data_IF_741279844645
#
_entry.id   IF_741279844645
#
_cell.length_a   1.000
_cell.length_b   1.000
_cell.length_c   1.000
_cell.angle_alpha   90.00
_cell.angle_beta   90.00
_cell.angle_gamma   90.00
#
_symmetry.space_group_name_H-M   'P 1'
#
loop_
_entity.id
_entity.type
_entity.pdbx_description
1 polymer ?
#
# COMPACT_ATOMS: atom_id res chain seq x y z
N UNK A 1 -2.22 12.60 -3.98
CA UNK A 1 -1.83 14.26 -3.37
C UNK A 1 -3.17 15.09 -3.57
N UNK A 2 -3.26 16.13 -2.42
CA UNK A 2 -4.01 16.88 -2.41
C UNK A 2 -3.59 17.88 -1.65
N UNK A 3 -3.64 19.34 -2.21
CA UNK A 3 -2.49 20.44 -1.38
C UNK A 3 -1.52 20.05 -1.24
N UNK A 4 -0.52 19.62 -2.11
CA UNK A 4 0.66 19.07 -1.27
C UNK A 4 1.06 17.99 -1.11
N UNK A 5 0.22 17.74 -0.08
CA UNK A 5 0.04 16.77 1.04
C UNK A 5 -0.43 14.99 0.71
N UNK A 6 0.37 13.51 0.56
CA UNK A 6 -0.16 12.67 0.84
C UNK A 6 -1.11 12.18 1.38
N UNK A 7 -2.35 11.43 0.38
CA UNK A 7 -3.67 11.35 1.55
C UNK A 7 -3.51 9.91 1.58
N UNK A 8 -3.44 9.35 3.10
CA UNK A 8 -3.03 7.89 3.25
C UNK A 8 -4.77 7.15 3.96
N UNK A 9 -5.16 6.29 3.38
CA UNK A 9 -5.97 5.34 3.86
C UNK A 9 -6.29 4.62 4.21
N UNK A 10 -7.27 3.44 5.04
CA UNK A 10 -6.80 2.16 5.56
C UNK A 10 -6.59 1.50 4.32
N UNK A 11 -6.99 1.51 3.11
CA UNK A 11 -6.47 0.85 1.77
C UNK A 11 -4.97 0.53 1.73
N UNK A 12 -4.74 2.55 1.67
CA UNK A 12 -2.78 2.64 1.84
C UNK A 12 -2.44 3.12 2.81
N UNK A 13 -2.33 2.62 3.96
CA UNK A 13 -1.99 2.90 5.33
C UNK A 13 -0.05 3.76 5.52
N UNK A 14 0.68 3.32 4.87
CA UNK A 14 1.76 3.83 5.09
C UNK A 14 2.11 4.84 3.81
N UNK A 15 2.74 5.73 4.44
CA UNK A 15 3.58 7.32 3.52
C UNK A 15 4.07 6.42 2.69
N UNK A 16 4.47 7.66 1.56
CA UNK A 16 5.20 7.35 0.30
C UNK A 16 7.37 7.09 1.24
N UNK A 17 7.37 7.70 1.93
CA UNK A 17 8.63 7.80 2.27
C UNK A 17 9.08 6.54 3.34
N UNK A 18 7.28 5.66 3.89
CA UNK A 18 8.08 4.97 4.88
C UNK A 18 8.23 3.19 3.75
N UNK A 19 7.12 3.69 2.62
CA UNK A 19 7.20 2.33 1.66
C UNK A 19 8.55 2.76 1.10
N UNK A 20 9.07 3.54 0.31
CA UNK A 20 10.48 3.64 0.08
C UNK A 20 11.69 2.98 1.31
N UNK A 21 11.31 3.59 2.27
CA UNK A 21 12.41 2.90 3.02
C UNK A 21 11.98 0.71 2.82
N UNK A 22 10.85 1.00 2.88
CA UNK A 22 10.67 -0.40 2.93
C UNK A 22 11.19 -1.28 2.02
N UNK A 23 10.94 -0.94 0.45
CA UNK A 23 11.70 -1.40 -0.40
C UNK A 23 13.69 -1.22 -0.48
N UNK A 24 13.67 0.06 0.20
CA UNK A 24 14.91 0.28 0.05
C UNK A 24 15.97 -1.07 0.84
N UNK A 25 15.00 -1.83 1.90
CA UNK A 25 15.45 -2.91 3.25
C UNK A 25 15.69 -3.70 1.94
N UNK A 26 14.84 -4.21 1.21
CA UNK A 26 15.00 -5.35 0.24
C UNK A 26 15.87 -5.64 -0.36
N UNK A 27 16.78 -4.81 -0.90
CA UNK A 27 18.00 -4.45 -1.24
C UNK A 27 19.19 -3.96 -1.39
N UNK A 28 18.91 -3.43 0.18
CA UNK A 28 19.86 -3.09 1.35
C UNK A 28 21.55 -4.22 0.72
N UNK A 29 22.64 -3.54 -0.13
CA UNK A 29 23.88 -4.34 -0.78
C UNK A 29 23.48 -4.88 -2.11
N UNK A 30 22.41 -4.47 -2.43
CA UNK A 30 22.65 -4.80 -4.41
C UNK A 30 22.26 -3.45 -4.76
N UNK A 31 23.16 -3.16 -5.43
CA UNK A 31 23.39 -2.18 -6.49
C UNK A 31 22.30 -2.10 -7.82
N UNK A 32 21.98 -0.65 -7.90
CA UNK A 32 20.62 -0.76 -9.10
C UNK A 32 19.20 -0.72 -8.67
N UNK A 33 18.76 -0.40 -7.78
CA UNK A 33 16.99 0.44 -7.48
C UNK A 33 16.81 1.88 -7.47
N UNK A 34 16.70 2.13 -8.35
CA UNK A 34 15.75 3.97 -7.78
C UNK A 34 14.26 3.74 -7.82
N UNK A 35 13.97 4.78 -6.96
CA UNK A 35 12.42 4.58 -6.12
C UNK A 35 12.23 6.08 -6.44
N UNK A 36 11.88 6.20 -7.39
CA UNK A 36 11.16 7.85 -8.34
C UNK A 36 9.77 8.39 -7.39
N UNK A 37 9.62 9.18 -7.08
CA UNK A 37 8.23 9.80 -6.50
C UNK A 37 8.06 10.66 -7.97
N UNK A 38 8.15 10.32 -9.16
CA UNK A 38 8.05 11.15 -10.33
C UNK A 38 5.89 10.69 -10.46
N UNK A 39 5.47 9.65 -9.99
CA UNK A 39 4.52 9.17 -10.57
C UNK A 39 2.92 9.70 -9.62
N UNK A 40 3.06 11.06 -9.40
CA UNK A 40 1.95 11.04 -7.78
C UNK A 40 0.67 11.78 -8.98
N UNK A 41 -0.11 11.01 -8.02
CA UNK A 41 -1.25 11.99 -8.97
C UNK A 41 -1.77 13.11 -7.72
N UNK A 42 -2.04 13.47 -8.80
CA UNK A 42 -2.92 15.33 -8.13
C UNK A 42 -4.04 15.47 -7.93
N UNK A 43 -4.98 15.56 -7.18
CA UNK A 43 -6.24 16.04 -6.93
C UNK A 43 -6.50 17.19 -7.85
N UNK A 44 -7.53 16.74 -8.56
CA UNK A 44 -8.92 15.57 -8.63
C UNK A 44 -8.40 14.34 -9.39
N UNK A 45 -8.26 13.32 -8.92
CA UNK A 45 -7.64 11.80 -9.22
C UNK A 45 -8.77 11.20 -10.43
N UNK A 46 -9.93 12.14 -10.71
CA UNK A 46 -10.43 11.41 -11.63
C UNK A 46 -9.98 12.00 -12.96
N UNK A 47 -9.22 12.98 -13.41
CA UNK A 47 -8.89 13.29 -14.10
C UNK A 47 -8.09 12.09 -14.96
N UNK A 48 -7.07 11.08 -13.81
CA UNK A 48 -7.01 10.11 -14.35
C UNK A 48 -7.34 8.79 -14.89
N UNK A 49 -8.42 8.54 -14.69
CA UNK A 49 -9.69 7.45 -15.04
C UNK A 49 -9.38 7.42 -16.65
N UNK A 50 -9.76 6.02 -17.08
CA UNK A 50 -10.44 6.14 -18.44
C UNK A 50 -11.57 6.57 -18.86
N UNK A 51 -11.96 7.01 -19.57
CA UNK A 51 -11.30 7.02 -20.70
C UNK A 51 -10.24 7.89 -21.62
N UNK A 52 -9.21 6.91 -21.76
CA UNK A 52 -7.74 7.10 -22.19
C UNK A 52 -7.35 8.94 -23.00
N UNK A 53 -8.00 9.57 -22.99
CA UNK A 53 -8.42 10.91 -23.89
C UNK A 53 -8.01 12.23 -22.96
N UNK A 54 -8.07 11.96 -21.96
CA UNK A 54 -7.56 12.79 -20.44
C UNK A 54 -6.08 13.59 -21.01
N UNK A 55 -6.28 14.79 -21.00
CA UNK A 55 -4.87 15.29 -21.15
C UNK A 55 -3.61 15.17 -19.88
N UNK A 56 -4.43 14.79 -18.91
CA UNK A 56 -3.82 14.84 -17.77
C UNK A 56 -3.46 13.36 -17.60
N UNK A 57 -3.91 12.00 -18.10
CA UNK A 57 -3.68 10.97 -18.32
C UNK A 57 -2.25 10.93 -19.25
N UNK A 58 -2.18 11.49 -20.55
CA UNK A 58 -1.07 11.28 -21.37
C UNK A 58 0.05 12.45 -20.95
N UNK A 59 -0.24 13.83 -20.17
CA UNK A 59 1.32 14.38 -19.14
C UNK A 59 1.38 13.32 -18.55
N UNK A 60 1.15 12.58 -17.76
CA UNK A 60 1.62 11.53 -16.50
C UNK A 60 2.49 10.35 -17.17
N UNK A 61 1.77 9.99 -18.82
CA UNK A 61 2.30 8.99 -19.45
C UNK A 61 3.83 9.76 -20.10
N UNK A 62 4.15 11.22 -20.44
CA UNK A 62 4.85 11.43 -20.67
C UNK A 62 6.10 11.64 -19.95
N UNK A 63 5.73 12.00 -18.50
CA UNK A 63 6.38 11.68 -17.44
C UNK A 63 7.46 10.87 -17.62
N UNK A 64 6.42 9.36 -17.52
CA UNK A 64 6.34 8.09 -17.10
C UNK A 64 7.88 7.70 -18.19
N UNK A 65 7.69 8.06 -19.69
CA UNK A 65 8.27 8.21 -20.69
C UNK A 65 9.77 8.69 -20.82
N UNK A 66 9.60 10.03 -20.25
CA UNK A 66 11.08 10.85 -19.88
C UNK A 66 11.73 10.18 -18.75
N UNK A 67 11.08 9.65 -17.83
CA UNK A 67 12.26 9.51 -16.73
C UNK A 67 12.52 8.41 -16.78
N UNK A 68 12.64 7.55 -18.00
CA UNK A 68 12.91 6.06 -18.22
C UNK A 68 14.15 5.94 -18.68
N UNK A 69 15.18 6.11 -18.68
CA UNK A 69 16.67 5.93 -18.86
C UNK A 69 17.65 5.44 -19.69
N UNK A 70 16.61 3.96 -19.61
CA UNK A 70 16.61 3.00 -20.89
C UNK A 70 16.27 2.87 -22.02
N UNK A 71 16.98 2.73 -23.26
CA UNK A 71 16.19 2.88 -24.58
C UNK A 71 15.36 1.32 -24.76
N UNK A 72 15.34 0.54 -23.54
CA UNK A 72 14.81 -0.45 -24.04
C UNK A 72 14.26 -0.89 -22.37
N UNK A 73 12.79 -1.16 -21.82
CA UNK A 73 12.29 -1.34 -20.59
C UNK A 73 11.14 -1.94 -21.05
N UNK A 74 10.53 -2.51 -19.88
CA UNK A 74 8.88 -3.87 -20.29
C UNK A 74 8.38 -3.33 -18.58
N UNK A 75 7.26 -3.12 -18.88
CA UNK A 75 6.54 -3.06 -17.56
C UNK A 75 5.81 -4.45 -16.92
N UNK A 76 5.73 -4.76 -15.82
CA UNK A 76 5.04 -5.81 -15.32
C UNK A 76 3.57 -6.06 -14.42
N UNK A 77 2.91 -6.46 -15.00
CA UNK A 77 1.18 -6.54 -14.35
C UNK A 77 0.54 -7.70 -14.56
N UNK A 78 0.17 -8.33 -13.20
CA UNK A 78 -0.54 -9.36 -13.22
C UNK A 78 -2.32 -9.30 -12.88
N UNK A 79 -2.28 -7.67 -13.66
CA UNK A 79 -4.05 -7.13 -14.01
C UNK A 79 -4.56 -6.87 -15.22
N UNK A 80 -5.76 -7.98 -15.53
CA UNK A 80 -5.91 -7.24 -16.82
C UNK A 80 -6.37 -5.65 -17.52
N UNK A 81 -6.88 -5.38 -16.71
CA UNK A 81 -7.50 -4.27 -17.48
C UNK A 81 -6.41 -3.14 -17.07
N UNK A 82 -5.79 -3.15 -15.88
CA UNK A 82 -4.28 -2.80 -16.09
C UNK A 82 -3.13 -2.90 -17.23
N UNK A 83 -3.13 -4.22 -17.86
CA UNK A 83 -2.32 -4.22 -18.49
C UNK A 83 -2.97 -3.74 -20.20
N UNK A 84 -4.04 -3.73 -20.72
CA UNK A 84 -4.69 -2.91 -21.58
C UNK A 84 -4.67 -1.71 -21.44
N UNK A 85 -4.77 -0.67 -20.47
CA UNK A 85 -4.11 0.72 -19.98
C UNK A 85 -2.94 0.63 -20.44
N UNK A 86 -2.04 -0.41 -19.97
CA UNK A 86 -0.41 0.04 -20.02
C UNK A 86 -0.12 0.24 -21.73
N UNK A 87 -0.32 -1.02 -22.49
CA UNK A 87 -0.86 -1.12 -23.67
C UNK A 87 -1.39 0.03 -24.50
N UNK A 88 -2.22 0.54 -24.48
CA UNK A 88 -2.24 1.99 -24.73
C UNK A 88 -1.83 3.07 -24.34
N UNK A 89 -0.82 3.40 -23.41
CA UNK A 89 -0.03 3.92 -23.03
C UNK A 89 1.56 3.81 -23.73
N UNK A 90 1.70 2.90 -24.78
CA UNK A 90 2.78 2.08 -25.34
C UNK A 90 3.90 1.87 -24.22
N UNK A 91 3.21 1.37 -22.83
CA UNK A 91 4.63 0.85 -21.44
C UNK A 91 4.85 -0.76 -21.53
N UNK A 92 4.81 -1.07 -23.03
CA UNK A 92 5.68 -2.59 -23.17
C UNK A 92 4.85 -3.66 -22.05
N UNK A 93 3.50 -3.87 -21.39
CA UNK A 93 3.02 -4.82 -20.37
C UNK A 93 3.62 -6.18 -20.50
N UNK A 94 4.27 -6.54 -19.92
CA UNK A 94 4.18 -8.85 -19.81
C UNK A 94 3.12 -9.01 -18.50
N UNK A 95 2.94 -10.08 -18.47
CA UNK A 95 1.98 -10.74 -17.65
C UNK A 95 2.44 -11.59 -16.91
N UNK A 96 2.46 -10.44 -15.00
CA UNK A 96 3.52 -11.46 -14.41
C UNK A 96 1.99 -12.29 -13.52
N UNK A 97 2.86 -13.43 -13.12
CA UNK A 97 2.05 -14.43 -12.02
C UNK A 97 1.95 -13.84 -10.99
N UNK A 98 0.86 -13.79 -10.32
CA UNK A 98 0.29 -13.68 -9.20
C UNK A 98 0.66 -14.15 -8.08
N UNK A 99 0.74 -13.81 -7.15
CA UNK A 99 1.38 -14.82 -5.92
C UNK A 99 -0.32 -14.55 -5.38
N UNK A 100 0.23 -16.06 -4.40
CA UNK A 100 -0.83 -16.84 -3.50
C UNK A 100 -1.74 -15.52 -2.49
N UNK A 101 -0.05 -15.34 -1.78
CA UNK A 101 -0.13 -14.37 -0.69
C UNK A 101 -0.60 -13.03 -1.32
N UNK A 102 -1.84 -12.46 -1.09
CA UNK A 102 -2.13 -10.80 -1.41
C UNK A 102 -1.87 -10.16 -0.29
N UNK A 103 -1.27 -8.33 -0.77
CA UNK A 103 -1.63 -7.51 -0.18
C UNK A 103 -2.77 -7.15 1.12
N UNK A 104 -3.86 -7.28 0.42
CA UNK A 104 -5.19 -7.42 1.12
C UNK A 104 -5.07 -8.47 2.59
N UNK A 105 -4.83 -9.37 2.22
CA UNK A 105 -4.67 -10.33 3.23
C UNK A 105 -3.92 -9.94 4.62
N UNK A 106 -2.19 -9.99 4.24
CA UNK A 106 -1.39 -9.58 5.32
C UNK A 106 -2.02 -7.95 5.77
N UNK A 107 -2.88 -7.19 5.31
CA UNK A 107 -3.23 -5.89 5.79
C UNK A 107 -4.28 -6.62 6.96
N UNK A 108 -5.25 -7.49 6.52
CA UNK A 108 -6.41 -7.59 7.37
C UNK A 108 -6.06 -8.49 8.80
N UNK A 109 -4.65 -9.20 8.12
CA UNK A 109 -3.95 -10.09 9.46
C UNK A 109 -3.56 -8.61 10.33
N UNK A 110 -2.47 -7.59 9.94
CA UNK A 110 -1.92 -6.40 10.81
C UNK A 110 -3.53 -5.95 11.35
N UNK A 111 -4.16 -5.76 10.45
CA UNK A 111 -5.50 -5.21 11.68
C UNK A 111 -6.14 -5.29 12.36
N UNK A 112 -6.35 -7.25 12.43
CA UNK A 112 -6.40 -7.56 13.46
C UNK A 112 -5.63 -7.77 14.47
N UNK A 113 -4.51 -7.98 14.38
CA UNK A 113 -3.56 -8.25 15.39
C UNK A 113 -3.37 -7.03 16.00
N UNK A 114 -3.12 -5.32 15.46
CA UNK A 114 -3.44 -3.89 15.86
C UNK A 114 -5.08 -3.97 16.78
N UNK A 115 -6.01 -4.28 16.40
CA UNK A 115 -7.10 -3.82 17.34
C UNK A 115 -7.08 -5.17 18.70
N UNK A 116 -6.54 -6.40 18.51
CA UNK A 116 -6.68 -7.37 19.73
C UNK A 116 -5.39 -6.61 20.97
N UNK A 117 -4.50 -6.07 20.11
CA UNK A 117 -3.50 -5.06 21.16
C UNK A 117 -4.02 -4.09 21.82
N UNK A 118 -4.84 -3.61 20.91
CA UNK A 118 -5.59 -2.16 21.72
C UNK A 118 -7.11 -2.80 22.11
N UNK A 119 -7.26 -3.92 21.74
CA UNK A 119 -8.60 -4.40 23.26
C UNK A 119 -7.95 -5.06 24.56
N UNK A 120 -6.95 -5.49 24.20
CA UNK A 120 -6.26 -6.17 25.63
C UNK A 120 -5.56 -4.96 26.58
N UNK A 121 -5.41 -4.10 25.92
CA UNK A 121 -4.92 -2.75 26.82
C UNK A 121 -5.70 -2.00 27.50
N UNK A 122 -6.93 -2.01 27.15
CA UNK A 122 -8.19 -1.41 27.59
C UNK A 122 -8.90 -2.05 28.66
N UNK A 123 -8.81 -3.59 28.24
CA UNK A 123 -9.21 -4.52 29.61
C UNK A 123 -8.24 -4.75 30.57
N UNK A 124 -7.12 -4.42 30.79
CA UNK A 124 -5.63 -4.15 31.41
C UNK A 124 -5.78 -3.20 32.14
N UNK A 125 -6.62 -1.62 31.65
CA UNK A 125 -6.24 -0.32 31.93
C UNK A 125 -7.70 -0.02 33.04
N UNK A 126 -8.48 -1.39 32.52
CA UNK A 126 -9.78 -1.51 33.73
C UNK A 126 -9.85 -2.59 34.38
N UNK A 127 -9.26 -3.11 34.47
CA UNK A 127 -8.81 -4.38 35.67
C UNK A 127 -7.67 -4.10 36.84
N UNK A 128 -7.27 -3.04 37.28
CA UNK A 128 -6.92 -2.82 38.71
C UNK A 128 -7.70 -3.76 40.25
N UNK A 129 -7.95 -5.31 39.59
CA UNK A 129 -8.08 -6.04 40.68
C UNK A 129 -7.22 -7.07 40.31
N UNK A 130 -6.43 -8.06 41.29
CA UNK A 130 -5.73 -9.36 41.01
C UNK A 130 -6.19 -10.26 40.58
N UNK A 131 -6.07 -10.86 39.13
CA UNK A 131 -6.37 -12.20 38.83
C UNK A 131 -5.65 -12.95 37.69
N UNK A 132 -3.98 -13.39 38.09
CA UNK A 132 -3.09 -13.44 37.43
C UNK A 132 -4.01 -14.86 36.52
N UNK A 133 -4.13 -13.70 35.18
CA UNK A 133 -4.43 -14.80 33.79
C UNK A 133 -3.35 -15.34 32.59
N UNK A 134 -1.87 -15.71 33.08
CA UNK A 134 -1.10 -16.16 32.64
C UNK A 134 -1.36 -17.48 31.56
N UNK A 135 -2.58 -17.48 30.99
CA UNK A 135 -2.65 -18.43 30.10
C UNK A 135 -3.47 -17.57 28.27
N UNK A 136 -3.83 -17.06 27.52
CA UNK A 136 -4.41 -16.72 26.46
C UNK A 136 -3.29 -16.50 25.59
N UNK A 137 -2.01 -16.24 25.55
CA UNK A 137 -0.96 -15.95 24.55
C UNK A 137 -1.08 -17.70 23.59
N UNK A 138 -1.62 -18.30 23.53
CA UNK A 138 -2.03 -19.82 22.86
C UNK A 138 -3.17 -20.01 22.10
N UNK A 139 -3.70 -19.29 21.74
CA UNK A 139 -4.72 -19.17 20.65
C UNK A 139 -5.17 -18.24 19.79
N UNK A 140 -4.41 -18.43 19.10
CA UNK A 140 -4.55 -17.99 17.78
C UNK A 140 -3.82 -18.72 17.12
N UNK A 141 -3.92 -20.19 16.61
CA UNK A 141 -3.21 -20.83 15.35
C UNK A 141 -3.61 -20.31 13.99
N UNK A 142 -3.95 -18.98 14.14
CA UNK A 142 -3.82 -18.66 12.43
C UNK A 142 -2.25 -17.85 11.76
N UNK A 143 -2.23 -17.88 10.52
CA UNK A 143 -1.16 -17.60 9.83
C UNK A 143 -0.87 -15.85 10.33
N UNK A 144 -0.13 -15.49 10.58
CA UNK A 144 0.66 -14.91 10.97
C UNK A 144 0.77 -14.15 9.61
N UNK A 145 1.33 -12.69 9.69
CA UNK A 145 1.38 -12.33 8.80
C UNK A 145 3.19 -11.74 8.48
N UNK A 146 3.95 -11.71 9.68
CA UNK A 146 4.97 -11.92 9.84
C UNK A 146 5.69 -12.71 8.39
N UNK A 147 5.10 -14.10 8.74
CA UNK A 147 5.78 -15.13 7.47
C UNK A 147 5.27 -14.83 5.95
N UNK A 148 4.36 -14.08 5.91
CA UNK A 148 3.84 -13.57 4.89
C UNK A 148 5.25 -11.81 3.76
N UNK A 149 5.65 -11.19 4.79
CA UNK A 149 6.84 -10.05 4.54
C UNK A 149 8.34 -10.42 4.80
N UNK A 150 9.50 -10.25 3.94
CA UNK A 150 10.66 -10.45 4.41
C UNK A 150 11.49 -9.88 5.65
N UNK A 151 11.72 -9.58 6.71
CA UNK A 151 11.89 -9.48 7.91
C UNK A 151 12.52 -8.38 7.72
N UNK A 152 13.30 -7.50 6.88
CA UNK A 152 13.74 -6.12 7.22
C UNK A 152 12.44 -4.87 7.18
N UNK A 153 11.17 -6.01 6.19
CA UNK A 153 10.22 -5.01 6.62
C UNK A 153 9.30 -5.39 7.68
N UNK A 154 9.36 -6.26 8.55
CA UNK A 154 8.26 -6.28 9.26
C UNK A 154 9.09 -5.40 10.47
N UNK A 155 10.78 -5.67 10.49
CA UNK A 155 11.35 -4.40 11.60
C UNK A 155 10.45 -2.76 11.46
N UNK A 156 10.78 -2.38 10.14
CA UNK A 156 10.11 -1.11 9.69
C UNK A 156 8.69 -0.98 10.04
N UNK A 157 7.62 -1.82 9.99
CA UNK A 157 6.19 -2.23 10.07
C UNK A 157 5.61 -2.05 11.70
N UNK A 158 6.95 -2.79 12.27
CA UNK A 158 6.93 -3.19 14.09
C UNK A 158 7.19 -1.14 14.47
N UNK A 159 8.61 -0.96 13.65
CA UNK A 159 8.71 0.28 14.34
C UNK A 159 8.01 1.63 14.17
N UNK A 160 6.89 1.27 13.34
CA UNK A 160 6.06 2.08 12.98
C UNK A 160 4.60 2.19 13.44
N UNK A 161 4.67 0.74 13.96
CA UNK A 161 3.38 0.00 14.68
C UNK A 161 1.93 1.11 15.09
N UNK A 162 2.02 2.05 15.06
CA UNK A 162 1.08 3.51 15.96
C UNK A 162 0.75 3.56 14.19
N UNK A 163 0.76 3.61 13.12
CA UNK A 163 -0.05 3.75 11.94
C UNK A 163 -1.10 2.62 11.37
N UNK A 164 -0.64 1.41 12.12
CA UNK A 164 -1.49 0.45 11.67
C UNK A 164 -2.36 0.46 12.87
N UNK A 165 -1.94 0.46 13.94
CA UNK A 165 -3.05 0.98 14.80
C UNK A 165 -4.62 2.09 14.60
N UNK A 166 -3.71 3.05 14.08
CA UNK A 166 -4.74 4.38 13.27
C UNK A 166 -5.74 3.95 12.40
N UNK A 167 -5.03 3.38 11.20
CA UNK A 167 -6.01 2.63 10.15
C UNK A 167 -6.60 1.43 10.65
N UNK A 168 -6.30 1.05 11.41
CA UNK A 168 -6.94 -0.73 11.77
C UNK A 168 -8.26 0.36 12.65
N UNK A 169 -8.16 1.51 13.08
CA UNK A 169 -9.35 1.74 13.82
C UNK A 169 -10.46 2.49 12.59
N UNK A 170 -9.80 3.20 12.05
CA UNK A 170 -9.91 3.96 10.83
C UNK A 170 -11.20 3.23 9.74
N UNK A 171 -12.35 4.15 9.11
CA UNK A 171 -13.09 3.73 8.70
C UNK A 171 -12.39 4.17 7.04
N UNK A 172 -12.43 3.10 5.93
CA UNK A 172 -12.26 3.21 4.63
C UNK A 172 -12.10 4.17 4.14
N UNK A 173 -11.89 5.46 3.50
CA UNK A 173 -12.06 6.60 2.86
C UNK A 173 -11.24 6.02 1.46
N UNK A 174 -11.45 5.05 0.99
CA UNK A 174 -11.42 4.05 -0.39
C UNK A 174 -12.46 4.04 -1.46
N UNK A 175 -12.25 4.84 -2.51
CA UNK A 175 -13.70 4.40 -3.69
C UNK A 175 -12.63 3.27 -4.67
N UNK A 176 -13.29 2.45 -5.51
CA UNK A 176 -13.26 1.32 -6.60
C UNK A 176 -13.76 2.13 -7.24
N UNK A 177 -13.55 2.48 -8.47
CA UNK A 177 -13.49 3.04 -9.40
C UNK A 177 -12.59 1.97 -11.32
N UNK A 178 -13.33 1.44 -12.03
CA UNK A 178 -12.65 0.14 -12.91
C UNK A 178 -11.72 0.02 -12.27
N UNK A 179 -11.75 -0.76 -11.39
CA UNK A 179 -11.02 -1.87 -10.69
C UNK A 179 -9.46 -1.06 -10.03
N UNK A 180 -9.46 0.19 -10.41
CA UNK A 180 -8.35 1.01 -9.86
C UNK A 180 -9.17 1.80 -8.01
N UNK A 181 -8.10 1.86 -7.24
CA UNK A 181 -8.53 2.42 -5.98
C UNK A 181 -7.98 3.65 -5.92
N UNK A 182 -9.08 4.29 -5.05
CA UNK A 182 -8.64 6.04 -4.57
C UNK A 182 -8.50 6.25 -3.37
N UNK A 183 -8.04 7.64 -2.59
CA UNK A 183 -8.58 7.98 -1.95
C UNK A 183 -10.00 8.95 -2.17
N UNK A 184 -11.23 8.84 -1.26
CA UNK A 184 -12.11 9.44 -1.41
C UNK A 184 -12.20 11.24 -1.35
N UNK A 185 -11.16 11.20 -0.56
CA UNK A 185 -10.59 12.90 -0.29
C UNK A 185 -9.77 13.02 -2.03
N UNK A 186 -10.22 14.46 -2.44
CA UNK A 186 -9.15 14.59 -3.82
C UNK A 186 -9.79 14.25 -4.80
N UNK A 187 -10.81 12.91 -4.75
CA UNK A 187 -11.52 12.36 -6.18
C UNK A 187 -12.35 13.55 -6.99
N UNK A 188 -13.13 14.54 -6.88
CA UNK A 188 -13.32 15.58 -7.39
C UNK A 188 -12.89 16.70 -7.52
N UNK A 189 -12.14 17.49 -6.16
CA UNK A 189 -11.74 18.22 -5.65
C UNK A 189 -10.09 18.05 -4.65
#
# INVERSE_FOLDING_TARGET
MKEGREINTRTFPFPYELRKKMLQSLFDGHGNIEILPNYKFASPYIKYLPPIVSPYSWAVRTGILHDIQEERFISYTGDTAERIALRFYNLHPIKAKRLEISSSNVKELLYREALEHLRNQDSKNNMEDGSDNSNRINQLGGESWQGMVPKTVIRIILDNWNIVEKFAQSMDKTIKIFGMKFPTEGILH
#
